data_IF_241461503677
#
_entry.id   IF_241461503677
#
_cell.length_a   1.000
_cell.length_b   1.000
_cell.length_c   1.000
_cell.angle_alpha   90.00
_cell.angle_beta   90.00
_cell.angle_gamma   90.00
#
_symmetry.space_group_name_H-M   'P 1'
#
loop_
_entity.id
_entity.type
_entity.pdbx_description
1 polymer ?
#
# COMPACT_ATOMS: atom_id res chain seq x y z
N UNK A 1 -11.41 -7.25 -9.48
CA UNK A 1 -11.33 -5.68 -8.68
C UNK A 1 -9.95 -5.30 -8.63
N UNK A 2 -9.29 -4.25 -9.12
CA UNK A 2 -7.64 -3.97 -9.06
C UNK A 2 -7.30 -3.35 -8.31
N UNK A 3 -7.35 -3.49 -7.19
CA UNK A 3 -6.92 -2.82 -5.65
C UNK A 3 -5.80 -3.09 -5.40
N UNK A 4 -4.98 -3.44 -6.11
CA UNK A 4 -3.26 -3.21 -6.14
C UNK A 4 -2.68 -2.04 -6.86
N UNK A 5 -4.00 -1.54 -8.52
CA UNK A 5 -3.23 -0.22 -8.88
C UNK A 5 -4.01 0.94 -8.29
N UNK A 6 -5.08 0.48 -7.12
CA UNK A 6 -5.38 1.55 -6.94
C UNK A 6 -4.49 1.85 -5.65
N UNK A 7 -3.94 0.84 -5.19
CA UNK A 7 -3.02 1.30 -3.93
C UNK A 7 -1.48 1.86 -4.51
N UNK A 8 -1.11 1.53 -5.53
CA UNK A 8 -0.18 2.00 -6.13
C UNK A 8 -0.22 3.67 -6.84
N UNK A 9 -1.49 3.68 -7.25
CA UNK A 9 -1.84 5.28 -7.65
C UNK A 9 -1.64 6.15 -6.21
N UNK A 10 -2.38 5.67 -5.13
CA UNK A 10 -2.67 6.67 -4.57
C UNK A 10 -1.11 6.57 -3.99
N UNK A 11 -0.33 5.70 -3.93
CA UNK A 11 1.22 6.13 -3.08
C UNK A 11 2.05 6.96 -4.04
N UNK A 12 2.31 6.97 -5.49
CA UNK A 12 2.49 7.86 -6.63
C UNK A 12 1.89 9.05 -6.01
N UNK A 13 0.39 9.51 -5.71
CA UNK A 13 0.16 11.02 -5.43
C UNK A 13 0.64 11.14 -4.33
N UNK A 14 0.67 10.30 -3.34
CA UNK A 14 1.27 11.11 -1.88
C UNK A 14 2.14 10.99 -2.17
N UNK A 15 3.32 10.91 -3.18
CA UNK A 15 4.49 11.44 -3.47
C UNK A 15 5.72 10.00 -2.57
N UNK A 16 5.11 8.83 -2.17
CA UNK A 16 5.54 8.02 -1.51
C UNK A 16 6.55 7.10 -2.02
N UNK A 17 7.45 6.40 -1.27
CA UNK A 17 8.12 5.07 -1.53
C UNK A 17 7.74 3.92 -1.17
N UNK A 18 7.58 2.84 -2.27
CA UNK A 18 7.00 1.74 -1.06
C UNK A 18 7.98 1.67 -0.07
N UNK A 19 9.30 1.58 -0.01
CA UNK A 19 10.08 1.30 1.22
C UNK A 19 9.58 2.48 2.23
N UNK A 20 9.10 3.50 1.76
CA UNK A 20 8.27 4.35 3.00
C UNK A 20 6.94 4.41 3.61
N UNK A 21 6.31 3.74 2.65
CA UNK A 21 4.90 3.25 2.81
C UNK A 21 4.62 1.70 3.86
N UNK A 22 5.94 1.12 3.53
CA UNK A 22 6.27 -0.46 3.61
C UNK A 22 6.85 0.08 6.01
N UNK A 23 7.72 1.19 6.06
CA UNK A 23 7.99 1.33 7.57
C UNK A 23 7.10 1.87 7.69
N UNK A 24 6.65 2.96 7.78
CA UNK A 24 4.92 3.66 8.21
C UNK A 24 3.90 2.25 8.19
N UNK A 25 3.71 1.30 7.57
CA UNK A 25 2.97 0.52 8.24
C UNK A 25 3.56 -0.76 8.73
N UNK A 26 4.57 -0.91 8.93
CA UNK A 26 5.23 -1.71 9.97
C UNK A 26 5.41 -3.24 8.93
N UNK A 27 5.49 -3.20 7.46
CA UNK A 27 5.49 -4.35 6.94
C UNK A 27 6.91 -4.53 5.97
N UNK A 28 7.01 -5.50 5.27
CA UNK A 28 8.60 -5.44 4.06
C UNK A 28 8.00 -4.62 3.35
N UNK A 29 8.92 -4.11 2.58
CA UNK A 29 8.87 -3.60 1.11
C UNK A 29 8.20 -4.55 0.14
N UNK A 30 8.82 -5.98 0.23
CA UNK A 30 8.16 -7.18 -0.57
C UNK A 30 6.95 -7.39 -0.32
N UNK A 31 5.98 -7.02 0.48
CA UNK A 31 4.74 -7.13 1.16
C UNK A 31 3.74 -6.18 0.31
N UNK A 32 4.86 -4.76 -0.01
CA UNK A 32 3.74 -3.61 -0.68
C UNK A 32 3.88 -3.81 -2.20
N UNK A 33 5.01 -4.40 -2.77
CA UNK A 33 5.22 -4.94 -4.08
C UNK A 33 4.04 -5.65 -4.56
N UNK A 34 3.74 -7.09 -3.34
CA UNK A 34 2.81 -8.00 -4.11
C UNK A 34 1.58 -7.37 -3.64
N UNK A 35 1.12 -6.22 -2.97
CA UNK A 35 -0.06 -5.90 -2.80
C UNK A 35 -0.33 -5.13 -4.13
N UNK A 36 0.73 -4.43 -4.55
CA UNK A 36 0.44 -3.03 -6.00
C UNK A 36 0.44 -4.11 -7.04
N UNK A 37 1.02 -5.73 -6.64
CA UNK A 37 1.45 -6.55 -8.40
C UNK A 37 0.01 -7.35 -8.17
N UNK A 38 -1.06 -7.39 -7.50
CA UNK A 38 -1.66 -7.79 -7.09
C UNK A 38 -1.59 -9.75 -6.67
N UNK A 39 -0.62 -9.74 -6.34
CA UNK A 39 0.07 -11.23 -5.92
C UNK A 39 -0.47 -11.44 -4.51
N UNK A 40 -0.47 -10.72 -3.58
CA UNK A 40 -1.88 -11.09 -2.34
C UNK A 40 -2.07 -9.55 -2.26
N UNK A 41 -2.78 -9.63 -0.80
CA UNK A 41 -4.38 -8.81 -0.60
C UNK A 41 -3.86 -8.18 0.73
N UNK A 42 -4.03 -6.95 1.15
CA UNK A 42 -3.59 -6.30 2.80
C UNK A 42 -5.06 -6.53 2.97
N UNK A 43 -5.19 -7.04 4.87
CA UNK A 43 -5.96 -7.61 5.57
C UNK A 43 -6.68 -5.96 5.68
N UNK A 44 -7.53 -6.40 6.24
CA UNK A 44 -8.98 -4.83 6.43
C UNK A 44 -8.15 -4.36 7.43
N UNK A 45 -7.25 -4.40 8.59
CA UNK A 45 -6.44 -3.47 9.35
C UNK A 45 -5.46 -2.33 8.35
N UNK A 46 -4.62 -3.48 7.28
CA UNK A 46 -3.59 -3.02 6.90
C UNK A 46 -4.15 -2.08 6.14
N UNK A 47 -5.29 -2.20 5.27
CA UNK A 47 -6.65 -1.36 4.46
C UNK A 47 -6.75 -0.29 5.08
N UNK A 48 -7.19 -0.49 6.13
CA UNK A 48 -7.55 1.28 7.01
C UNK A 48 -5.89 1.98 7.19
N UNK A 49 -4.74 1.28 7.66
CA UNK A 49 -3.57 2.11 7.61
C UNK A 49 -3.21 2.61 6.61
N UNK A 50 -3.12 1.87 5.51
CA UNK A 50 -2.95 3.09 3.95
C UNK A 50 -3.69 3.49 3.72
N UNK A 51 -5.31 3.04 4.36
CA UNK A 51 -6.37 4.65 3.70
C UNK A 51 -5.85 6.11 4.84
N UNK A 52 -5.71 5.78 6.06
CA UNK A 52 -5.10 6.89 6.83
C UNK A 52 -3.56 7.60 5.77
N UNK A 53 -3.08 6.70 5.60
CA UNK A 53 -1.68 7.27 5.66
C UNK A 53 -1.85 7.59 3.66
N UNK A 54 -2.64 7.11 3.05
CA UNK A 54 -2.77 7.66 1.51
C UNK A 54 -3.75 9.04 1.93
N UNK A 55 -4.40 9.41 2.76
CA UNK A 55 -5.77 10.41 3.22
C UNK A 55 -6.73 9.78 2.46
N UNK A 56 -7.38 8.32 1.97
CA UNK A 56 -8.30 8.53 1.22
C UNK A 56 -9.52 7.96 1.64
#
# INVERSE_FOLDING_TARGET
MEIGKKLKDARVKSGFTQEYVAEEIQVSRQTISNWENEKSYPDIVNVIRLSDLYCV
#
